data_IF_864897720874
#
_entry.id   IF_864897720874
#
_cell.length_a   1.000
_cell.length_b   1.000
_cell.length_c   1.000
_cell.angle_alpha   90.00
_cell.angle_beta   90.00
_cell.angle_gamma   90.00
#
_symmetry.space_group_name_H-M   'P 1'
#
loop_
_entity.id
_entity.type
_entity.pdbx_description
1 polymer ?
#
# COMPACT_ATOMS: atom_id res chain seq x y z
N UNK A 1 -30.72 -4.42 -2.28
CA UNK A 1 -29.26 -3.66 -1.98
C UNK A 1 -28.08 -3.56 -2.95
N UNK A 2 -27.36 -3.01 -3.37
CA UNK A 2 -26.71 -3.09 -4.17
C UNK A 2 -25.09 -2.78 -3.65
N UNK A 3 -24.36 -3.60 -2.73
CA UNK A 3 -23.56 -3.04 -1.91
C UNK A 3 -22.33 -3.15 -2.71
N UNK A 4 -22.25 -1.52 -3.00
CA UNK A 4 -20.51 -0.84 -3.48
C UNK A 4 -19.71 -1.07 -2.81
N UNK A 5 -18.64 -1.13 -3.28
CA UNK A 5 -17.70 -2.08 -2.37
C UNK A 5 -16.65 -0.28 -2.13
N UNK A 6 -16.46 -0.25 -0.50
CA UNK A 6 -16.64 1.19 0.32
C UNK A 6 -15.64 2.05 -0.28
N UNK A 7 -14.68 1.38 -1.26
CA UNK A 7 -13.54 2.22 -2.36
C UNK A 7 -14.27 3.02 -2.93
N UNK A 8 -15.76 2.59 -3.56
CA UNK A 8 -16.20 3.37 -4.82
C UNK A 8 -15.72 5.06 -4.46
N UNK A 9 -15.87 5.57 -3.45
CA UNK A 9 -16.00 7.01 -3.23
C UNK A 9 -14.73 7.58 -2.75
N UNK A 10 -13.62 6.91 -2.62
CA UNK A 10 -12.10 7.36 -2.40
C UNK A 10 -11.64 7.67 -3.53
N UNK A 11 -12.10 8.83 -4.01
CA UNK A 11 -11.81 9.30 -5.17
C UNK A 11 -11.04 10.59 -4.75
N UNK A 12 -10.64 11.23 -3.66
CA UNK A 12 -9.84 12.09 -2.82
C UNK A 12 -8.82 12.04 -3.16
N UNK A 13 -7.91 12.69 -3.36
CA UNK A 13 -6.36 12.61 -3.05
C UNK A 13 -6.14 12.74 -1.77
N UNK A 14 -5.52 11.98 -0.78
CA UNK A 14 -5.18 11.81 0.76
C UNK A 14 -3.71 11.54 0.63
N UNK A 15 -3.09 12.27 1.75
CA UNK A 15 -1.69 12.19 1.78
C UNK A 15 -1.51 10.91 2.50
N UNK A 16 -0.69 9.89 2.00
CA UNK A 16 0.09 8.77 2.03
C UNK A 16 1.44 8.71 2.86
N UNK A 17 1.23 7.74 3.86
CA UNK A 17 2.38 7.93 4.55
C UNK A 17 3.11 6.19 4.47
N UNK A 18 4.68 6.24 3.92
CA UNK A 18 5.25 5.06 4.14
C UNK A 18 5.89 4.81 5.40
N UNK A 19 5.97 3.96 6.20
CA UNK A 19 7.00 4.07 7.51
C UNK A 19 6.98 2.83 8.04
N UNK A 20 8.70 2.83 8.16
CA UNK A 20 9.51 1.69 8.60
C UNK A 20 8.48 1.44 10.49
N UNK A 21 8.05 -0.01 9.90
CA UNK A 21 7.33 -0.37 11.47
C UNK A 21 8.97 -1.49 12.01
N UNK A 22 9.56 -2.11 11.34
CA UNK A 22 10.85 -2.44 12.35
C UNK A 22 11.81 -2.83 10.82
N UNK A 23 12.86 -3.47 11.37
CA UNK A 23 14.04 -3.86 10.05
C UNK A 23 13.08 -3.86 8.89
N UNK A 24 12.09 -5.25 8.63
CA UNK A 24 12.11 -5.48 8.05
C UNK A 24 10.25 -5.15 7.28
N UNK A 25 9.59 -4.70 8.38
CA UNK A 25 8.20 -4.04 7.71
C UNK A 25 8.03 -3.08 7.88
N UNK A 26 7.11 -2.68 6.93
CA UNK A 26 6.35 -1.14 7.07
C UNK A 26 5.24 -1.30 6.58
N UNK A 27 4.40 -0.49 7.12
CA UNK A 27 2.84 -0.15 7.13
C UNK A 27 2.73 1.26 5.43
N UNK A 28 1.81 1.16 4.62
CA UNK A 28 1.28 2.40 4.30
C UNK A 28 0.39 2.83 4.61
N UNK A 29 -0.40 4.07 4.88
CA UNK A 29 -1.56 4.17 5.55
C UNK A 29 -1.94 5.90 4.54
N UNK A 30 -3.10 5.89 4.17
CA UNK A 30 -3.43 6.96 4.28
C UNK A 30 -4.47 7.23 4.70
N UNK A 31 -4.60 8.73 5.27
CA UNK A 31 -5.39 9.44 6.43
C UNK A 31 -6.77 8.65 7.03
N UNK A 32 -6.91 7.44 7.38
CA UNK A 32 -8.13 6.88 7.92
C UNK A 32 -8.50 5.39 7.22
N UNK A 33 -7.59 4.85 6.00
CA UNK A 33 -8.15 4.01 5.55
C UNK A 33 -7.75 3.97 3.43
N UNK A 34 -7.16 2.97 3.20
CA UNK A 34 -6.76 1.82 3.11
C UNK A 34 -5.16 1.77 3.69
N UNK A 35 -4.80 0.57 4.69
CA UNK A 35 -3.61 0.12 5.27
C UNK A 35 -2.93 -0.72 4.04
N UNK A 36 -1.91 -0.98 3.81
CA UNK A 36 -1.37 -1.91 3.08
C UNK A 36 -0.09 -2.11 4.15
N UNK A 37 0.14 -3.61 4.63
CA UNK A 37 1.35 -3.81 4.99
C UNK A 37 2.22 -4.70 3.76
N UNK A 38 3.83 -3.99 3.78
CA UNK A 38 5.00 -4.28 3.46
C UNK A 38 6.06 -4.95 4.11
N UNK A 39 6.47 -6.30 3.28
CA UNK A 39 7.54 -7.16 4.13
C UNK A 39 8.64 -7.40 3.32
N UNK A 40 9.66 -6.68 3.20
CA UNK A 40 11.18 -7.61 2.48
C UNK A 40 11.72 -8.18 2.97
N UNK A 41 11.45 -9.27 2.57
CA UNK A 41 12.06 -11.01 2.68
C UNK A 41 13.37 -10.79 1.96
N UNK A 42 14.01 -11.82 2.04
CA UNK A 42 15.28 -12.09 1.46
C UNK A 42 14.92 -12.28 -0.08
N UNK A 43 14.45 -12.93 -0.30
CA UNK A 43 13.83 -13.38 -2.05
C UNK A 43 13.04 -12.48 -2.75
N UNK A 44 11.87 -11.87 -2.18
CA UNK A 44 10.75 -11.24 -2.40
C UNK A 44 9.89 -10.19 -1.40
N UNK A 45 9.41 -9.47 -1.62
CA UNK A 45 8.52 -9.01 -1.24
C UNK A 45 6.91 -9.06 -1.17
N UNK A 46 6.49 -9.39 0.22
CA UNK A 46 5.21 -9.66 0.58
C UNK A 46 4.28 -8.36 0.93
N UNK A 47 3.50 -8.32 0.67
CA UNK A 47 2.19 -6.97 0.64
C UNK A 47 0.93 -7.90 0.64
N UNK A 48 0.29 -7.65 1.86
CA UNK A 48 -0.73 -7.41 2.58
C UNK A 48 -1.59 -6.51 2.40
N UNK A 49 -2.79 -6.90 1.90
CA UNK A 49 -4.09 -6.14 1.22
C UNK A 49 -3.41 -5.09 0.06
N UNK A 50 -4.49 -4.98 -0.44
CA UNK A 50 -4.16 -3.90 -1.92
C UNK A 50 -5.24 -2.34 -1.40
N UNK A 51 -4.57 -1.41 -2.65
CA UNK A 51 -4.85 -0.33 -2.55
C UNK A 51 -6.27 -0.14 -3.43
N UNK A 52 -7.04 1.12 -3.04
CA UNK A 52 -8.38 0.92 -3.51
C UNK A 52 -8.55 1.18 -5.13
N UNK A 53 -7.31 1.55 -5.91
CA UNK A 53 -7.59 1.64 -7.34
C UNK A 53 -6.31 1.36 -7.79
N UNK A 54 -5.98 0.87 -8.76
CA UNK A 54 -4.57 0.25 -9.78
C UNK A 54 -3.45 1.57 -9.59
N UNK A 55 -3.93 3.06 -9.69
CA UNK A 55 -3.32 3.90 -9.75
C UNK A 55 -2.36 4.37 -8.24
N UNK A 56 -3.30 3.72 -7.14
CA UNK A 56 -2.78 4.14 -6.09
C UNK A 56 -1.46 2.64 -5.45
N UNK A 57 -1.93 1.48 -6.27
CA UNK A 57 -1.29 0.47 -6.12
C UNK A 57 -0.13 0.50 -7.21
N UNK A 58 0.24 1.11 -7.66
CA UNK A 58 1.26 1.41 -8.98
C UNK A 58 2.35 2.61 -7.28
N UNK A 59 1.73 3.85 -7.31
CA UNK A 59 2.30 4.58 -6.47
C UNK A 59 2.97 3.51 -4.98
N UNK A 60 2.37 2.78 -4.36
CA UNK A 60 3.18 2.15 -3.43
C UNK A 60 4.19 1.24 -4.11
N UNK A 61 4.09 0.38 -5.02
CA UNK A 61 4.97 -0.30 -5.73
C UNK A 61 6.37 1.08 -6.00
N UNK A 62 6.03 2.12 -6.25
CA UNK A 62 7.12 2.88 -6.67
C UNK A 62 7.38 3.34 -5.16
N UNK A 63 7.08 3.21 -4.04
CA UNK A 63 7.68 3.96 -2.63
C UNK A 63 8.42 2.11 -2.75
N UNK A 64 8.02 0.82 -2.95
CA UNK A 64 9.05 0.02 -2.58
C UNK A 64 10.07 -0.32 -3.37
N UNK A 65 9.81 -0.01 -4.47
CA UNK A 65 11.09 0.02 -5.53
C UNK A 65 11.98 1.26 -5.08
N UNK A 66 12.10 2.31 -4.00
CA UNK A 66 13.28 3.32 -3.50
C UNK A 66 14.01 2.36 -2.77
N UNK A 67 13.46 1.31 -1.95
CA UNK A 67 13.85 0.45 -1.07
C UNK A 67 14.61 -1.07 -1.61
N UNK A 68 14.23 -1.72 -2.43
CA UNK A 68 14.93 -3.00 -3.41
C UNK A 68 14.27 -2.98 -4.55
N UNK A 69 14.44 -4.08 -5.11
CA UNK A 69 14.40 -4.85 -6.65
C UNK A 69 14.20 -6.06 -6.68
N UNK A 70 14.08 -6.79 -5.14
CA UNK A 70 13.35 -7.76 -5.60
C UNK A 70 11.88 -8.12 -5.43
N UNK A 71 11.65 -8.60 -6.88
CA UNK A 71 10.24 -9.32 -6.69
C UNK A 71 9.16 -9.10 -6.02
#
# INVERSE_FOLDING_TARGET
>A
MNSQFASVADLEEKTTSFVQLSEHCWGYTAEGDPNTGVIIGEESVLIVDTLATPVMAARLIAEIRRLTDKP
#
